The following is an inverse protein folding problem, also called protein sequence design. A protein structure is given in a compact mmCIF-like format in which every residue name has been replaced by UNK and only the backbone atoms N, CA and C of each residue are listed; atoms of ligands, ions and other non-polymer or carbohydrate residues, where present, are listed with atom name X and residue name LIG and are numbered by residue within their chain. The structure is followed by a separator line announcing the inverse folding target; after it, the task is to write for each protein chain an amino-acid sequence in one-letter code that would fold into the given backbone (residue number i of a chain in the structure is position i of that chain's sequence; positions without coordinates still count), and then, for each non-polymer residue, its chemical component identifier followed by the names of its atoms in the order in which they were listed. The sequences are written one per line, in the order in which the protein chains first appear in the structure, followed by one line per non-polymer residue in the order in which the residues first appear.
data_IF_189438028410
#
_entry.id   IF_189438028410
#
_cell.length_a   1.000
_cell.length_b   1.000
_cell.length_c   1.000
_cell.angle_alpha   90.00
_cell.angle_beta   90.00
_cell.angle_gamma   90.00
#
_symmetry.space_group_name_H-M   'P 1'
#
loop_
_entity.id
_entity.type
_entity.pdbx_description
1 polymer ?
#
# COMPACT_ATOMS: atom_id res chain seq x y z
N UNK A 1 6.65 4.19 -22.53
CA UNK A 1 6.63 2.69 -22.56
C UNK A 1 6.16 2.33 -24.06
N UNK A 2 7.08 1.85 -24.88
CA UNK A 2 6.13 1.45 -26.49
C UNK A 2 6.37 -0.14 -26.17
N UNK A 3 6.53 -1.38 -25.58
CA UNK A 3 6.82 -2.28 -25.37
C UNK A 3 5.18 -2.78 -25.08
N UNK A 4 4.92 -3.98 -25.67
CA UNK A 4 3.37 -4.96 -25.06
C UNK A 4 3.45 -5.62 -23.99
N UNK A 5 3.98 -4.50 -23.11
CA UNK A 5 3.96 -5.22 -21.80
C UNK A 5 2.90 -4.68 -20.81
N UNK A 6 2.09 -4.76 -20.48
CA UNK A 6 1.28 -4.28 -19.04
C UNK A 6 2.34 -3.73 -17.67
N UNK A 7 1.83 -2.56 -17.16
CA UNK A 7 2.24 -2.01 -16.09
C UNK A 7 1.56 -2.37 -15.27
N UNK A 8 1.49 -2.74 -13.98
CA UNK A 8 0.91 -2.81 -12.42
C UNK A 8 1.79 -2.81 -11.66
N UNK A 9 2.02 -1.49 -11.09
CA UNK A 9 3.05 -0.59 -10.13
C UNK A 9 2.21 -0.36 -8.67
N UNK A 10 2.29 -1.32 -7.65
CA UNK A 10 2.22 -0.68 -6.39
C UNK A 10 3.12 0.28 -5.90
N UNK A 11 2.57 1.56 -5.31
CA UNK A 11 3.11 2.12 -4.76
C UNK A 11 2.46 2.98 -3.63
N UNK A 12 3.73 2.58 -2.80
CA UNK A 12 3.54 3.11 -1.31
C UNK A 12 4.45 4.02 -0.67
N UNK A 13 4.87 4.49 -1.42
CA UNK A 13 5.76 5.80 -1.17
C UNK A 13 5.36 6.86 -0.41
N UNK A 14 6.30 7.19 0.61
CA UNK A 14 5.43 7.69 1.53
C UNK A 14 5.96 9.26 1.10
N UNK A 15 7.34 8.80 0.74
CA UNK A 15 8.27 10.28 0.15
C UNK A 15 8.76 10.09 -1.28
N UNK A 16 9.42 10.94 -2.12
CA UNK A 16 9.51 10.86 -3.62
C UNK A 16 8.41 11.58 -4.43
N UNK A 17 8.59 10.91 -5.97
CA UNK A 17 7.74 11.75 -6.90
C UNK A 17 6.86 10.40 -7.68
N UNK A 18 5.90 10.21 -7.43
CA UNK A 18 4.73 8.92 -7.87
C UNK A 18 5.09 9.41 -9.74
N UNK A 19 4.18 8.34 -9.99
CA UNK A 19 3.98 8.51 -11.64
C UNK A 19 3.34 9.74 -12.31
N UNK A 20 4.17 10.64 -12.88
CA UNK A 20 3.56 11.48 -13.59
C UNK A 20 1.79 10.93 -14.51
N UNK A 21 0.91 11.33 -13.73
CA UNK A 21 -0.43 11.08 -14.61
C UNK A 21 -0.94 12.23 -15.33
N UNK A 22 -1.65 12.25 -16.58
CA UNK A 22 -2.22 13.51 -16.59
C UNK A 22 -3.71 13.80 -15.89
N UNK A 23 -4.23 14.90 -15.29
CA UNK A 23 -5.03 14.74 -14.37
C UNK A 23 -4.83 14.62 -12.42
N UNK A 24 -5.30 14.93 -11.85
CA UNK A 24 -5.35 15.00 -10.75
C UNK A 24 -5.68 13.37 -9.99
N UNK A 25 -5.36 12.83 -8.82
CA UNK A 25 -5.72 11.61 -8.62
C UNK A 25 -6.54 11.51 -7.28
N UNK A 26 -7.17 11.39 -6.76
CA UNK A 26 -8.23 11.04 -5.62
C UNK A 26 -6.90 11.45 -4.67
N UNK A 27 -7.70 11.91 -3.20
CA UNK A 27 -6.61 11.94 -2.66
C UNK A 27 -6.17 10.69 -1.36
N UNK A 28 -5.41 9.91 -1.46
CA UNK A 28 -4.84 8.79 -0.90
C UNK A 28 -3.65 9.09 -0.81
N UNK A 29 -3.35 7.95 0.30
CA UNK A 29 -1.60 7.90 1.11
C UNK A 29 -1.05 7.16 0.08
N UNK A 30 -1.57 6.42 -0.65
CA UNK A 30 -1.11 5.02 -1.57
C UNK A 30 -1.90 4.74 -2.78
N UNK A 31 -1.13 4.79 -3.76
CA UNK A 31 -1.99 3.85 -5.20
C UNK A 31 -1.31 2.81 -5.70
N UNK A 32 -2.16 1.92 -6.63
CA UNK A 32 -1.74 0.99 -7.51
C UNK A 32 -2.46 1.49 -8.73
N UNK A 33 -1.40 1.32 -9.84
CA UNK A 33 -1.53 1.82 -11.38
C UNK A 33 -1.49 0.39 -12.17
N UNK A 34 -2.81 0.63 -13.19
CA UNK A 34 -2.54 -0.49 -14.33
C UNK A 34 -2.99 -0.03 -15.33
N UNK A 35 -1.38 0.01 -16.40
CA UNK A 35 -1.76 0.73 -17.50
C UNK A 35 -1.52 -0.18 -18.46
N UNK A 36 -2.21 -0.90 -19.18
CA UNK A 36 -2.39 -1.79 -19.79
C UNK A 36 -2.16 -1.55 -21.42
N UNK A 37 -1.09 -1.74 -22.15
CA UNK A 37 -0.37 -1.69 -23.52
C UNK A 37 -1.59 -1.38 -24.58
N UNK A 38 -2.87 -2.10 -24.41
CA UNK A 38 -3.78 -2.18 -25.20
C UNK A 38 -4.90 -0.91 -25.47
N UNK A 39 -4.36 -0.51 -23.99
CA UNK A 39 -5.60 0.83 -23.48
C UNK A 39 -4.72 2.42 -23.21
N UNK A 40 -3.40 2.78 -23.67
CA UNK A 40 -2.49 3.23 -23.54
C UNK A 40 -3.36 4.17 -24.27
N UNK A 41 -3.07 5.84 -23.60
CA UNK A 41 -2.17 6.61 -22.62
C UNK A 41 -3.37 6.24 -21.39
N UNK A 42 -4.46 5.09 -21.64
CA UNK A 42 -5.11 5.52 -20.12
C UNK A 42 -4.80 4.09 -18.94
N UNK A 43 -4.56 5.05 -17.56
CA UNK A 43 -4.59 3.84 -16.96
C UNK A 43 -5.91 3.88 -16.16
N UNK A 44 -5.85 2.81 -15.29
CA UNK A 44 -6.61 2.65 -13.92
C UNK A 44 -6.04 2.71 -12.71
N UNK A 45 -6.80 3.09 -11.76
CA UNK A 45 -5.99 3.47 -10.20
C UNK A 45 -6.75 3.07 -9.26
N UNK A 46 -6.32 2.88 -8.59
CA UNK A 46 -6.78 2.38 -6.91
C UNK A 46 -6.23 3.32 -5.99
N UNK A 47 -6.84 4.43 -5.28
CA UNK A 47 -6.43 4.93 -4.51
C UNK A 47 -6.83 4.09 -2.70
N UNK A 48 -6.01 4.25 -2.28
CA UNK A 48 -5.75 3.59 -0.88
C UNK A 48 -5.23 4.25 0.08
N UNK A 49 -5.99 4.41 1.06
CA UNK A 49 -6.17 4.90 2.62
C UNK A 49 -5.10 4.44 3.53
N UNK A 50 -4.24 5.14 4.08
CA UNK A 50 -3.14 4.23 4.92
C UNK A 50 -4.18 2.78 6.03
N UNK A 51 -5.15 3.45 6.39
CA UNK A 51 -6.36 2.09 7.04
C UNK A 51 -7.24 1.13 6.69
N UNK A 52 -7.01 1.50 5.13
CA UNK A 52 -7.65 0.64 4.71
C UNK A 52 -7.04 -1.04 3.99
N UNK A 53 -7.35 -2.05 4.17
CA UNK A 53 -7.23 -3.29 3.53
C UNK A 53 -6.26 -3.30 2.17
N UNK A 54 -5.21 -3.69 2.01
CA UNK A 54 -4.97 -3.68 -0.04
C UNK A 54 -5.85 -4.51 -0.57
N UNK A 55 -6.28 -3.61 -1.66
CA UNK A 55 -7.42 -4.30 -2.81
C UNK A 55 -6.83 -5.73 -3.51
N UNK A 56 -8.05 -6.21 -3.69
CA UNK A 56 -7.52 -7.28 -4.74
C UNK A 56 -7.92 -6.42 -5.95
N UNK A 57 -6.69 -7.15 -6.98
CA UNK A 57 -6.06 -6.10 -7.98
C UNK A 57 -5.87 -7.15 -9.52
N UNK A 58 -6.46 -6.89 -10.76
CA UNK A 58 -6.03 -7.81 -11.72
C UNK A 58 -4.76 -7.72 -12.44
N UNK A 59 -4.54 -8.49 -12.20
CA UNK A 59 -3.14 -8.85 -13.37
C UNK A 59 -3.51 -9.50 -14.31
N UNK A 60 -3.04 -8.22 -15.35
CA UNK A 60 -3.84 -9.02 -17.00
C UNK A 60 -2.20 -9.71 -17.58
N UNK A 61 -3.07 -10.86 -17.95
CA UNK A 61 -2.25 -12.25 -19.11
C UNK A 61 -2.05 -11.83 -20.05
N UNK A 62 -1.47 -12.85 -20.98
CA UNK A 62 -1.76 -12.70 -22.47
C UNK A 62 -2.87 -12.94 -23.55
N UNK A 63 -3.54 -11.92 -24.05
CA UNK A 63 -4.82 -12.22 -24.99
C UNK A 63 -4.69 -14.24 -25.41
N UNK A 64 -5.44 -14.90 -25.61
CA UNK A 64 -7.30 -14.15 -24.93
C UNK A 64 -7.44 -14.71 -23.24
N UNK A 65 -6.62 -14.70 -22.62
CA UNK A 65 -6.37 -15.22 -21.31
C UNK A 65 -6.68 -13.54 -20.48
N UNK A 66 -7.74 -14.32 -19.62
CA UNK A 66 -8.38 -13.14 -18.60
C UNK A 66 -7.52 -12.81 -17.70
N UNK A 67 -7.97 -11.60 -16.67
CA UNK A 67 -7.18 -11.04 -15.91
C UNK A 67 -7.40 -12.74 -14.66
N UNK A 68 -5.62 -12.27 -14.07
CA UNK A 68 -6.16 -13.06 -12.61
C UNK A 68 -6.45 -12.12 -11.38
N UNK A 69 -7.26 -12.18 -10.62
CA UNK A 69 -7.19 -11.56 -9.66
C UNK A 69 -5.85 -11.68 -8.20
N UNK A 70 -5.29 -10.70 -8.12
CA UNK A 70 -4.06 -10.73 -7.41
C UNK A 70 -4.60 -9.96 -5.47
N UNK A 71 -5.38 -10.92 -4.61
CA UNK A 71 -5.46 -10.85 -3.47
C UNK A 71 -4.48 -9.96 -2.79
N UNK A 72 -3.77 -8.29 -2.67
CA UNK A 72 -2.98 -8.38 -2.20
C UNK A 72 -2.54 -7.82 -0.69
N UNK A 73 -3.76 -8.19 -0.56
CA UNK A 73 -3.69 -7.94 1.12
C UNK A 73 -3.39 -9.51 1.80
N UNK A 74 -3.64 -10.44 1.45
CA UNK A 74 -2.96 -11.77 1.76
C UNK A 74 -1.88 -12.34 1.18
N UNK A 75 -1.57 -11.53 0.05
CA UNK A 75 -0.15 -11.66 -0.21
C UNK A 75 0.90 -11.31 0.81
N UNK A 76 0.35 -9.86 1.09
CA UNK A 76 1.44 -8.91 1.47
C UNK A 76 1.56 -9.73 3.47
N UNK A 77 0.17 -10.26 3.71
CA UNK A 77 0.19 -11.19 5.32
C UNK A 77 1.07 -12.66 5.32
N UNK A 78 0.66 -12.94 3.90
CA UNK A 78 1.61 -14.32 3.61
C UNK A 78 2.96 -14.20 3.95
N UNK A 79 3.68 -12.87 3.17
CA UNK A 79 4.90 -12.64 3.39
C UNK A 79 5.41 -12.38 5.11
N UNK A 80 4.43 -11.65 5.92
CA UNK A 80 5.03 -11.16 6.82
C UNK A 80 4.49 -12.55 7.79
N UNK A 81 4.01 -13.39 7.63
CA UNK A 81 3.64 -14.99 8.26
C UNK A 81 4.95 -15.74 8.42
N UNK A 82 5.33 -15.48 6.98
CA UNK A 82 6.98 -15.99 6.37
C UNK A 82 7.96 -16.03 6.69
N UNK A 83 8.18 -14.92 7.46
CA UNK A 83 9.41 -13.81 7.59
C UNK A 83 9.31 -13.31 9.08
N UNK A 84 8.70 -13.30 9.54
CA UNK A 84 8.34 -12.61 10.68
C UNK A 84 8.63 -11.46 10.68
N UNK A 85 8.42 -10.39 9.99
CA UNK A 85 8.89 -9.11 10.34
C UNK A 85 8.19 -8.47 11.54
N UNK A 86 7.26 -8.80 12.14
CA UNK A 86 6.93 -8.08 13.14
C UNK A 86 8.14 -8.71 14.61
N UNK A 87 9.35 -8.89 14.35
CA UNK A 87 10.21 -9.40 15.24
C UNK A 87 11.63 -8.71 14.63
N UNK A 88 11.57 -8.31 13.51
CA UNK A 88 12.93 -7.64 12.93
C UNK A 88 12.57 -6.20 12.77
N UNK A 89 11.20 -5.75 12.75
CA UNK A 89 11.41 -3.94 13.10
C UNK A 89 11.32 -3.69 14.74
N UNK A 90 11.90 -2.45 14.70
CA UNK A 90 11.23 -1.59 16.19
C UNK A 90 10.51 -1.42 16.34
N UNK A 91 9.28 -1.47 16.34
CA UNK A 91 7.82 -0.68 16.92
C UNK A 91 7.79 0.36 17.91
N UNK A 92 8.65 0.32 18.30
CA UNK A 92 8.78 1.64 19.66
C UNK A 92 9.03 2.68 18.84
N UNK A 93 9.87 2.79 18.03
CA UNK A 93 10.24 3.85 17.31
C UNK A 93 8.98 4.26 16.77
N UNK A 94 9.32 5.67 16.34
CA UNK A 94 8.48 6.36 14.85
C UNK A 94 8.36 5.61 13.70
N UNK A 95 7.42 5.60 12.79
CA UNK A 95 7.22 5.23 11.55
C UNK A 95 8.59 6.17 10.71
N UNK A 96 9.47 6.05 9.96
CA UNK A 96 10.41 6.58 9.41
C UNK A 96 9.87 7.88 8.75
N UNK A 97 10.37 8.64 8.18
CA UNK A 97 10.03 9.92 7.22
C UNK A 97 9.73 9.43 6.32
N UNK A 98 8.37 10.27 5.61
CA UNK A 98 8.28 11.94 6.24
C UNK A 98 7.03 11.53 7.69
N UNK A 99 6.29 12.18 8.67
CA UNK A 99 5.85 11.73 9.53
C UNK A 99 4.67 11.46 9.08
N UNK A 100 3.73 10.70 9.71
CA UNK A 100 2.48 11.13 9.31
C UNK A 100 1.71 12.25 9.99
N UNK A 101 0.62 12.78 9.29
CA UNK A 101 -0.43 13.41 9.94
C UNK A 101 -0.79 13.49 11.71
N UNK A 102 -1.35 14.20 12.29
CA UNK A 102 -1.64 13.78 13.65
C UNK A 102 -2.80 12.36 13.96
N UNK A 103 -3.41 12.63 13.23
CA UNK A 103 -4.57 11.43 13.39
C UNK A 103 -4.13 9.72 13.03
N UNK A 104 -3.35 10.03 12.06
CA UNK A 104 -3.00 8.64 10.88
C UNK A 104 -1.44 8.53 12.66
N UNK A 105 -0.99 8.74 12.85
CA UNK A 105 0.06 8.83 14.14
C UNK A 105 -0.46 8.11 15.05
N UNK A 106 -1.87 9.12 15.86
CA UNK A 106 -2.55 8.08 16.77
C UNK A 106 -2.85 6.89 16.45
N UNK A 107 -3.66 6.97 15.44
CA UNK A 107 -4.46 5.15 15.16
C UNK A 107 -3.24 4.66 14.79
N UNK A 108 -2.32 5.01 14.56
CA UNK A 108 -0.72 3.71 14.64
C UNK A 108 -0.15 3.25 15.81
N UNK A 109 -0.12 4.51 16.77
CA UNK A 109 0.07 4.46 17.97
C UNK A 109 -0.97 3.67 18.71
N UNK A 110 -1.86 3.49 18.84
CA UNK A 110 -3.28 2.86 19.36
C UNK A 110 -3.59 1.49 19.08
N UNK A 111 -2.89 1.08 17.45
CA UNK A 111 -3.04 -0.04 16.88
C UNK A 111 -1.39 -1.06 17.55
N UNK A 112 -0.55 0.00 17.75
CA UNK A 112 0.81 -1.13 18.27
C UNK A 112 0.58 -1.18 19.39
N UNK A 113 -0.18 -0.30 20.85
CA UNK A 113 -0.59 -0.44 21.74
C UNK A 113 -1.35 -1.82 22.26
N UNK A 114 -2.78 -1.59 21.29
CA UNK A 114 -3.06 -2.74 21.43
C UNK A 114 -2.80 -4.59 21.11
N UNK A 115 -1.81 -4.34 20.14
CA UNK A 115 -1.00 -5.53 19.57
C UNK A 115 0.36 -5.91 20.91
N UNK A 116 0.45 -4.87 21.47
CA UNK A 116 1.40 -4.95 22.40
C UNK A 116 3.31 -4.81 22.14
N UNK A 117 3.26 -4.04 21.15
CA UNK A 117 4.12 -3.56 20.25
C UNK A 117 5.06 -2.15 21.55
N UNK A 118 4.04 -1.29 21.73
CA UNK A 118 4.14 -0.44 22.69
C UNK A 118 3.48 -0.02 23.88
N UNK A 119 4.23 0.52 25.43
CA UNK A 119 3.51 0.37 26.28
C UNK A 119 2.23 0.64 26.64
N UNK A 120 1.70 0.03 27.30
CA UNK A 120 0.27 0.93 27.38
C UNK A 120 0.23 2.12 28.02
N UNK A 121 -0.29 3.21 28.07
CA UNK A 121 -0.21 4.78 28.75
C UNK A 121 -1.01 3.99 30.43
N UNK A 122 -0.53 3.87 31.16
CA UNK A 122 -0.84 3.11 32.21
C UNK A 122 -1.19 5.20 32.57
N UNK A 123 -2.33 4.61 32.82
CA UNK A 123 -3.05 6.01 33.77
C UNK A 123 -3.00 5.61 34.81
N UNK A 124 -1.75 6.64 35.30
CA UNK A 124 -1.80 7.24 36.88
C UNK A 124 -2.20 8.57 36.76
N UNK A 125 -3.29 8.59 37.63
CA UNK A 125 -4.18 9.66 37.79
C UNK A 125 -3.25 10.56 38.96
#
# INVERSE_FOLDING_TARGET
LQTKTHLLEIDLLRQGARLPLMGELPPASYYIYLSRWQRRPFTQVWPIALRQSLPTVPVPLLPPDPDVPLELQAAVKACFDLVGYERLLDYSEPPPPPPLGDEDAAWVDERLRAAGYRERLDSHA
#
